data_IF_420893917931
#
_entry.id   IF_420893917931
#
_cell.length_a   1.000
_cell.length_b   1.000
_cell.length_c   1.000
_cell.angle_alpha   90.00
_cell.angle_beta   90.00
_cell.angle_gamma   90.00
#
_symmetry.space_group_name_H-M   'P 1'
#
loop_
_entity.id
_entity.type
_entity.pdbx_description
1 polymer ?
#
# COMPACT_ATOMS: atom_id res chain seq x y z
N UNK A 1 -10.01 -0.54 5.79
CA UNK A 1 -10.52 -1.15 4.34
C UNK A 1 -9.44 -0.01 3.08
N UNK A 2 -10.07 -1.44 1.90
CA UNK A 2 -9.27 -0.52 0.88
C UNK A 2 -10.34 -0.80 -0.44
N UNK A 3 -9.94 0.59 -1.09
CA UNK A 3 -10.71 0.51 -2.73
C UNK A 3 -9.35 0.31 -3.87
N UNK A 4 -9.53 -0.84 -4.39
CA UNK A 4 -8.78 -0.98 -5.83
C UNK A 4 -8.86 -1.31 -7.03
N UNK A 5 -8.45 -0.43 -7.58
CA UNK A 5 -9.34 -0.67 -9.41
C UNK A 5 -8.22 -0.72 -10.24
N UNK A 6 -8.50 -1.79 -11.36
CA UNK A 6 -7.56 -2.05 -12.70
C UNK A 6 -7.80 -1.14 -13.62
N UNK A 7 -7.22 -0.47 -14.31
CA UNK A 7 -6.41 0.97 -15.24
C UNK A 7 -6.45 0.16 -16.33
N UNK A 8 -5.55 -0.78 -16.34
CA UNK A 8 -5.48 -1.75 -17.74
C UNK A 8 -5.23 -3.73 -16.99
N UNK A 9 -5.04 -4.59 -17.68
CA UNK A 9 -4.28 -5.39 -17.84
C UNK A 9 -3.18 -5.84 -16.63
N UNK A 10 -2.44 -5.18 -16.64
CA UNK A 10 -1.25 -5.07 -16.27
C UNK A 10 -0.83 -4.10 -15.35
N UNK A 11 -2.20 -2.91 -15.19
CA UNK A 11 -1.75 -1.84 -14.26
C UNK A 11 -2.96 -1.82 -12.41
N UNK A 12 -2.96 -2.03 -11.67
CA UNK A 12 -3.58 -2.00 -10.55
C UNK A 12 -3.70 -0.19 -9.52
N UNK A 13 -4.30 0.18 -9.21
CA UNK A 13 -4.54 1.21 -8.30
C UNK A 13 -5.04 1.23 -6.92
N UNK A 14 -4.63 1.02 -6.26
CA UNK A 14 -4.93 1.09 -4.91
C UNK A 14 -5.48 2.64 -3.80
N UNK A 15 -6.22 2.25 -2.95
CA UNK A 15 -5.87 3.45 -2.07
C UNK A 15 -6.80 2.75 -0.61
N UNK A 16 -6.17 3.13 0.85
CA UNK A 16 -6.23 2.58 1.60
C UNK A 16 -6.23 3.50 3.10
N UNK A 17 -7.42 3.00 3.77
CA UNK A 17 -7.27 3.47 5.52
C UNK A 17 -6.76 2.42 6.45
N UNK A 18 -5.59 2.38 6.91
CA UNK A 18 -5.02 1.48 7.44
C UNK A 18 -4.59 2.06 8.84
N UNK A 19 -4.67 1.52 10.19
CA UNK A 19 -4.03 1.93 11.76
C UNK A 19 -4.17 0.78 12.42
N UNK A 20 -3.72 1.04 13.59
CA UNK A 20 -3.47 0.34 14.83
C UNK A 20 -3.23 0.93 16.11
N UNK A 21 -3.73 0.37 17.08
CA UNK A 21 -3.80 0.77 18.16
C UNK A 21 -3.74 -0.03 19.21
N UNK A 22 -2.34 0.29 19.86
CA UNK A 22 -1.56 -0.62 21.26
C UNK A 22 -2.53 -0.37 22.25
N UNK A 23 -2.65 -1.38 23.43
CA UNK A 23 -3.52 -1.07 24.75
C UNK A 23 -2.07 0.27 25.42
N UNK A 24 -3.22 1.14 26.21
CA UNK A 24 -3.24 2.76 26.37
C UNK A 24 -2.07 3.39 25.50
N UNK A 25 -1.96 3.50 24.29
CA UNK A 25 -1.91 4.17 23.26
C UNK A 25 -3.17 4.84 22.89
N UNK A 26 -2.52 6.42 22.17
CA UNK A 26 -3.55 6.95 21.18
C UNK A 26 -3.31 6.19 19.48
N UNK A 27 -4.49 5.71 19.16
CA UNK A 27 -4.59 5.04 17.63
C UNK A 27 -3.91 6.29 17.04
N UNK A 28 -3.12 4.78 15.58
CA UNK A 28 -2.24 5.84 14.74
C UNK A 28 -3.67 5.44 13.54
N UNK A 29 -3.96 6.52 12.72
CA UNK A 29 -4.73 6.23 11.77
C UNK A 29 -3.71 6.78 10.32
N UNK A 30 -3.47 6.10 9.11
CA UNK A 30 -3.05 6.34 7.95
C UNK A 30 -3.97 6.38 6.81
N UNK A 31 -3.74 7.14 6.07
CA UNK A 31 -3.89 6.94 4.43
C UNK A 31 -2.87 6.96 3.56
N UNK A 32 -2.95 5.80 2.71
CA UNK A 32 -2.00 5.17 1.63
C UNK A 32 -2.93 4.83 0.65
N UNK A 33 -1.78 5.03 -0.71
CA UNK A 33 -2.59 4.89 -2.09
C UNK A 33 -0.95 4.10 -2.86
N UNK A 34 -1.31 3.11 -3.59
CA UNK A 34 -0.36 2.81 -4.61
C UNK A 34 -0.54 2.12 -6.02
N UNK A 35 -0.05 1.85 -6.80
CA UNK A 35 0.36 1.14 -8.11
C UNK A 35 0.87 -0.11 -8.03
N UNK A 36 0.64 -1.27 -8.63
CA UNK A 36 0.97 -2.74 -8.81
C UNK A 36 1.61 -2.80 -10.40
N UNK A 37 2.25 -2.98 -11.35
CA UNK A 37 2.34 -2.93 -12.95
C UNK A 37 3.25 -4.42 -12.60
N UNK A 38 2.46 -5.56 -13.62
CA UNK A 38 2.57 -6.19 -13.62
C UNK A 38 3.36 -6.68 -15.41
N UNK A 39 5.06 -6.57 -14.90
CA UNK A 39 6.10 -6.39 -15.88
C UNK A 39 6.34 -7.71 -16.52
N UNK A 40 5.96 -8.86 -15.91
CA UNK A 40 5.96 -10.43 -16.34
C UNK A 40 4.81 -11.18 -15.86
N UNK A 41 4.99 -12.42 -16.44
CA UNK A 41 3.38 -13.58 -16.10
C UNK A 41 3.30 -12.96 -14.45
N UNK A 42 4.93 -13.24 -13.58
CA UNK A 42 5.25 -13.91 -12.50
C UNK A 42 5.73 -12.74 -12.12
N UNK A 43 5.85 -11.71 -12.57
CA UNK A 43 6.65 -10.56 -11.74
C UNK A 43 6.38 -8.92 -12.11
N UNK A 44 5.68 -8.51 -10.52
CA UNK A 44 4.80 -7.50 -10.49
C UNK A 44 6.01 -6.19 -9.24
N UNK A 45 5.59 -5.02 -9.98
CA UNK A 45 6.10 -3.93 -9.51
C UNK A 45 5.43 -3.21 -8.18
N UNK A 46 5.55 -2.70 -7.12
CA UNK A 46 4.78 -2.20 -6.61
C UNK A 46 5.69 -0.91 -5.56
N UNK A 47 4.63 0.43 -6.02
CA UNK A 47 5.08 1.89 -5.42
C UNK A 47 3.98 2.22 -4.50
N UNK A 48 4.09 2.20 -3.62
CA UNK A 48 2.93 2.78 -2.25
C UNK A 48 3.60 4.03 -1.69
N UNK A 49 2.54 5.14 -1.45
CA UNK A 49 2.94 5.98 -0.57
C UNK A 49 1.66 6.09 0.59
N UNK A 50 1.99 6.82 1.60
CA UNK A 50 1.26 6.62 2.83
C UNK A 50 1.42 8.12 3.48
N UNK A 51 0.53 8.96 4.16
CA UNK A 51 0.62 9.43 5.11
C UNK A 51 -0.23 9.58 6.14
N UNK A 52 0.32 9.69 7.35
CA UNK A 52 -0.35 9.73 9.05
C UNK A 52 -1.29 11.01 8.80
N UNK A 53 -2.58 10.40 9.48
CA UNK A 53 -3.54 11.45 9.66
C UNK A 53 -3.88 11.91 11.50
N UNK A 54 -3.20 11.01 12.37
CA UNK A 54 -2.70 10.85 13.93
C UNK A 54 -1.65 11.99 14.00
N UNK A 55 -1.93 12.75 15.13
CA UNK A 55 -1.21 14.00 15.76
C UNK A 55 0.20 13.41 16.03
N UNK A 56 0.55 12.13 16.53
CA UNK A 56 1.75 11.67 16.78
C UNK A 56 2.56 11.27 15.46
N UNK A 57 3.73 11.11 15.70
CA UNK A 57 4.84 9.93 14.96
C UNK A 57 5.48 11.58 13.43
N UNK A 58 5.97 9.98 13.00
CA UNK A 58 6.82 10.55 11.51
C UNK A 58 5.89 10.74 10.30
N UNK A 59 5.89 11.96 9.05
CA UNK A 59 4.94 12.33 8.58
C UNK A 59 4.43 11.48 7.19
N UNK A 60 4.77 10.24 6.92
CA UNK A 60 4.46 9.50 6.21
C UNK A 60 5.98 8.23 5.67
N UNK A 61 5.75 7.49 4.58
CA UNK A 61 6.62 6.75 4.06
C UNK A 61 6.31 6.59 2.29
N UNK A 62 7.22 6.35 1.81
CA UNK A 62 6.83 5.98 0.75
C UNK A 62 7.90 4.54 0.54
N UNK A 63 6.96 3.36 -0.41
CA UNK A 63 7.65 2.17 -0.20
C UNK A 63 7.53 1.64 -1.75
N UNK A 64 8.64 0.79 -2.74
CA UNK A 64 8.37 0.06 -3.39
C UNK A 64 8.84 -1.43 -3.28
N UNK A 65 8.32 -2.38 -4.13
CA UNK A 65 8.33 -3.77 -3.92
C UNK A 65 8.60 -4.53 -5.51
N UNK A 66 8.83 -5.74 -4.99
CA UNK A 66 8.92 -6.68 -6.13
C UNK A 66 8.10 -7.77 -5.31
N UNK A 67 7.16 -8.45 -6.10
CA UNK A 67 7.01 -9.93 -6.14
C UNK A 67 6.81 -10.67 -7.12
N UNK A 68 7.64 -11.91 -6.72
CA UNK A 68 7.45 -12.74 -7.86
C UNK A 68 6.67 -14.17 -8.08
N UNK A 69 5.82 -14.36 -8.65
CA UNK A 69 5.12 -15.41 -8.49
C UNK A 69 6.17 -16.95 -8.53
N UNK A 70 6.09 -18.10 -8.10
CA UNK A 70 6.91 -19.53 -8.27
C UNK A 70 5.68 -20.01 -8.52
N UNK A 71 5.95 -20.75 -9.53
CA UNK A 71 4.88 -21.78 -10.15
C UNK A 71 5.71 -23.26 -9.71
N UNK A 72 4.59 -23.97 -9.41
CA UNK A 72 5.32 -25.53 -9.27
C UNK A 72 4.97 -26.32 -10.65
#
# INVERSE_FOLDING_TARGET
MALTYELTDKLGVYAELFGEKEANQEGVLSAGSGLAYLLLHNLQLDASAALRLSAQGDRGYISGGLCWGISR
#
